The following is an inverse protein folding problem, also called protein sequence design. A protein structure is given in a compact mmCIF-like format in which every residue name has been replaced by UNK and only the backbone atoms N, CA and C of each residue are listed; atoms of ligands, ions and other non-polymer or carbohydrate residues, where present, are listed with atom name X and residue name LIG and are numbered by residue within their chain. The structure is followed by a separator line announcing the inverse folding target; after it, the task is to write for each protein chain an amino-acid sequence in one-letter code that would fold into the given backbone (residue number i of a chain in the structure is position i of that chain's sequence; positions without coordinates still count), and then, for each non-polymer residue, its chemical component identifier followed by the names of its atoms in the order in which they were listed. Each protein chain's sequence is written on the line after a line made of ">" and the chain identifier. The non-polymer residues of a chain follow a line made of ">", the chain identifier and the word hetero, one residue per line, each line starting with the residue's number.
data_IF_726994830238
#
_entry.id   IF_726994830238
#
_cell.length_a   1.000
_cell.length_b   1.000
_cell.length_c   1.000
_cell.angle_alpha   90.00
_cell.angle_beta   90.00
_cell.angle_gamma   90.00
#
_symmetry.space_group_name_H-M   'P 1'
#
loop_
_entity.id
_entity.type
_entity.pdbx_description
1 polymer ?
#
# COMPACT_ATOMS: atom_id res chain seq x y z
N UNK A 1 -7.48 1.11 7.38
CA UNK A 1 -6.12 0.83 8.68
C UNK A 1 -6.24 1.58 10.18
N UNK A 2 -6.31 3.00 9.94
CA UNK A 2 -5.74 4.14 10.64
C UNK A 2 -6.61 3.97 11.62
N UNK A 3 -8.26 4.05 10.84
CA UNK A 3 -9.80 4.18 12.17
C UNK A 3 -9.30 2.54 13.16
N UNK A 4 -9.01 1.83 12.79
CA UNK A 4 -9.29 0.56 13.21
C UNK A 4 -8.17 0.10 14.16
N UNK A 5 -6.63 0.70 14.10
CA UNK A 5 -5.57 0.71 14.66
C UNK A 5 -5.80 1.90 15.79
N UNK A 6 -6.76 2.99 15.98
CA UNK A 6 -6.58 4.09 16.66
C UNK A 6 -5.52 5.08 16.31
N UNK A 7 -4.70 4.76 15.01
CA UNK A 7 -3.86 5.93 15.05
C UNK A 7 -4.28 7.06 14.37
N UNK A 8 -3.36 8.52 14.08
CA UNK A 8 -3.60 9.53 14.14
C UNK A 8 -2.79 9.25 12.49
N UNK A 9 -3.78 10.15 11.26
CA UNK A 9 -2.89 10.20 9.81
C UNK A 9 -2.35 11.26 9.46
N UNK A 10 -1.36 11.05 9.28
CA UNK A 10 0.03 12.54 8.14
C UNK A 10 0.45 11.62 7.49
N UNK A 11 0.16 12.80 6.41
CA UNK A 11 0.22 12.79 4.81
C UNK A 11 1.76 13.87 4.36
N UNK A 12 2.63 13.35 4.09
CA UNK A 12 3.77 13.95 3.90
C UNK A 12 4.28 14.28 2.43
N UNK A 13 3.75 14.94 1.71
CA UNK A 13 4.08 15.00 0.25
C UNK A 13 5.83 15.46 0.10
N UNK A 14 6.64 14.67 -0.69
CA UNK A 14 8.05 14.91 -0.55
C UNK A 14 8.43 16.21 -1.38
N UNK A 15 7.59 16.90 -2.39
CA UNK A 15 7.67 17.62 -3.59
C UNK A 15 7.43 18.89 -2.57
N UNK A 16 6.96 18.91 -1.53
CA UNK A 16 6.50 20.17 -0.44
C UNK A 16 7.53 20.31 0.72
N UNK A 17 8.41 19.43 0.50
CA UNK A 17 9.84 19.74 1.82
C UNK A 17 10.96 20.84 1.20
N UNK A 18 11.57 21.20 2.05
CA UNK A 18 12.35 22.37 1.96
C UNK A 18 13.83 21.68 1.56
N UNK A 19 14.29 21.05 2.49
CA UNK A 19 15.41 20.20 3.25
C UNK A 19 14.99 19.34 3.85
N UNK A 20 16.22 18.37 4.14
CA UNK A 20 16.18 17.15 5.64
C UNK A 20 15.80 17.58 6.76
N UNK A 21 15.95 18.93 6.96
CA UNK A 21 15.99 19.27 8.30
C UNK A 21 13.86 19.56 8.43
N UNK A 22 13.64 20.12 7.67
CA UNK A 22 12.58 20.18 7.46
C UNK A 22 11.57 19.07 7.53
N UNK A 23 12.36 17.72 6.54
CA UNK A 23 11.71 16.54 6.78
C UNK A 23 11.77 15.88 8.11
N UNK A 24 13.21 16.34 8.77
CA UNK A 24 12.86 15.95 10.01
C UNK A 24 12.00 16.59 11.29
N UNK A 25 11.97 17.63 10.98
CA UNK A 25 10.68 18.31 11.75
C UNK A 25 9.59 17.91 11.67
N UNK A 26 8.92 17.43 10.47
CA UNK A 26 7.70 17.17 10.21
C UNK A 26 7.84 15.78 10.87
N UNK A 27 8.75 14.72 10.97
CA UNK A 27 8.84 13.62 11.99
C UNK A 27 8.68 13.84 13.38
N UNK A 28 9.63 14.92 13.42
CA UNK A 28 9.47 14.85 15.36
C UNK A 28 7.80 15.56 15.82
N UNK A 29 7.17 16.23 15.00
CA UNK A 29 5.89 16.70 15.08
C UNK A 29 4.72 15.50 14.91
N UNK A 30 5.02 14.29 14.31
CA UNK A 30 4.15 13.62 14.31
C UNK A 30 3.50 12.74 15.85
N UNK A 31 2.60 12.86 16.13
CA UNK A 31 2.13 12.05 17.46
C UNK A 31 2.17 10.83 17.78
N UNK A 32 2.37 9.76 18.48
CA UNK A 32 2.55 8.66 19.26
C UNK A 32 1.80 7.92 18.39
N UNK A 33 1.55 6.61 17.94
CA UNK A 33 0.73 5.97 17.19
C UNK A 33 -0.15 6.86 16.02
N UNK A 34 1.09 6.49 15.38
CA UNK A 34 0.35 7.48 14.10
C UNK A 34 1.17 6.60 12.69
N UNK A 35 0.22 6.97 12.09
CA UNK A 35 0.47 6.59 10.44
C UNK A 35 0.60 7.62 9.43
N UNK A 36 2.00 7.24 9.11
CA UNK A 36 2.65 8.39 7.98
C UNK A 36 2.81 7.41 6.64
N UNK A 37 2.12 8.61 6.08
CA UNK A 37 1.52 8.16 4.46
C UNK A 37 2.86 9.31 4.03
N UNK A 38 3.47 8.75 2.88
CA UNK A 38 4.45 9.19 2.15
C UNK A 38 3.80 8.67 0.62
N UNK A 39 3.63 9.87 -0.06
CA UNK A 39 2.87 9.10 -1.72
C UNK A 39 4.36 9.67 -2.41
N UNK A 40 4.38 8.54 -3.43
CA UNK A 40 4.80 9.13 -4.89
C UNK A 40 6.67 8.85 -4.86
N UNK A 41 7.10 7.78 -3.73
CA UNK A 41 8.30 7.51 -3.22
C UNK A 41 9.40 7.42 -4.54
N UNK A 42 8.63 6.60 -5.26
CA UNK A 42 9.72 6.18 -6.68
C UNK A 42 9.87 7.39 -7.54
N UNK A 43 8.69 8.17 -7.94
CA UNK A 43 8.85 9.35 -8.61
C UNK A 43 10.08 10.44 -8.00
N UNK A 44 9.54 10.51 -6.59
CA UNK A 44 10.22 11.68 -6.01
C UNK A 44 12.16 11.13 -5.97
N UNK A 45 12.46 9.93 -5.90
CA UNK A 45 13.28 9.35 -5.98
C UNK A 45 14.51 9.58 -7.56
N UNK A 46 13.47 9.28 -8.74
CA UNK A 46 13.54 9.21 -10.03
C UNK A 46 13.79 10.66 -10.72
N UNK A 47 13.20 11.18 -9.95
CA UNK A 47 13.46 13.07 -10.20
C UNK A 47 15.06 13.24 -9.10
N UNK A 48 15.73 13.86 -9.85
CA UNK A 48 17.14 14.88 -9.20
C UNK A 48 16.70 15.75 -8.27
N UNK A 49 15.72 15.71 -7.84
CA UNK A 49 15.13 16.22 -6.98
C UNK A 49 16.62 16.60 -5.92
N UNK A 50 16.82 17.77 -5.67
CA UNK A 50 17.65 18.96 -4.73
C UNK A 50 17.56 19.25 -3.50
N UNK A 51 15.86 19.09 -3.20
CA UNK A 51 15.70 19.71 -1.86
C UNK A 51 15.53 18.62 -0.83
N UNK A 52 15.32 17.47 -0.77
CA UNK A 52 15.52 16.49 0.13
C UNK A 52 16.51 15.45 -0.37
N UNK A 53 17.36 15.06 0.26
CA UNK A 53 18.18 14.01 -0.54
C UNK A 53 18.23 12.41 0.12
N UNK A 54 18.57 11.98 -1.01
CA UNK A 54 18.28 10.35 -0.71
C UNK A 54 18.76 9.90 0.58
N UNK A 55 20.16 10.58 1.07
CA UNK A 55 20.08 10.00 2.39
C UNK A 55 19.38 11.06 3.54
N UNK A 56 18.53 11.79 3.06
CA UNK A 56 17.60 12.18 4.15
C UNK A 56 16.44 11.49 4.12
N UNK A 57 15.77 11.07 2.72
CA UNK A 57 14.75 9.96 2.98
C UNK A 57 15.48 8.74 3.99
N UNK A 58 16.44 8.04 3.21
CA UNK A 58 17.08 6.83 4.40
C UNK A 58 16.85 6.84 5.65
N UNK A 59 17.53 8.43 6.42
CA UNK A 59 17.12 8.71 7.54
C UNK A 59 15.59 8.80 8.09
N UNK A 60 15.16 9.31 7.43
CA UNK A 60 13.58 9.62 7.78
C UNK A 60 13.07 8.15 7.87
N UNK A 61 13.11 7.28 6.98
CA UNK A 61 13.08 5.47 6.59
C UNK A 61 13.46 4.80 8.47
N UNK A 62 14.79 5.03 8.27
CA UNK A 62 15.64 4.33 9.39
C UNK A 62 15.14 4.84 11.14
N UNK A 63 14.36 5.99 10.93
CA UNK A 63 13.37 6.44 12.49
C UNK A 63 14.32 6.55 13.48
N UNK A 64 15.54 6.69 13.26
CA UNK A 64 16.79 6.97 14.44
C UNK A 64 16.47 8.12 15.06
N UNK A 65 15.77 9.53 14.57
CA UNK A 65 15.48 10.67 15.30
C UNK A 65 13.97 10.36 16.23
N UNK A 66 13.31 9.33 15.74
CA UNK A 66 11.96 9.20 16.28
C UNK A 66 11.65 7.93 17.35
N UNK A 67 12.94 7.52 17.88
CA UNK A 67 13.17 6.69 18.70
C UNK A 67 12.57 6.78 20.18
N UNK A 68 12.63 7.88 20.41
CA UNK A 68 11.99 8.28 22.18
C UNK A 68 10.47 8.00 22.10
N UNK A 69 9.78 7.17 21.03
CA UNK A 69 8.55 7.63 21.09
C UNK A 69 7.47 6.25 20.85
N UNK A 70 6.34 5.90 21.15
CA UNK A 70 5.62 4.74 20.32
C UNK A 70 5.80 4.52 19.30
N UNK A 71 4.57 3.14 18.98
CA UNK A 71 4.73 2.58 17.89
C UNK A 71 4.51 3.58 16.48
N UNK A 72 5.21 3.81 15.52
CA UNK A 72 4.33 4.68 14.15
C UNK A 72 5.06 3.54 13.19
N UNK A 73 3.56 3.42 12.29
CA UNK A 73 3.61 2.99 10.80
C UNK A 73 3.86 3.94 9.72
N UNK A 74 4.88 3.66 8.85
CA UNK A 74 5.07 4.23 7.77
C UNK A 74 4.49 3.29 6.64
N UNK A 75 3.41 4.14 5.59
CA UNK A 75 2.94 3.70 4.48
C UNK A 75 3.74 4.49 3.51
N UNK A 76 4.47 3.89 2.17
CA UNK A 76 4.91 4.51 1.21
C UNK A 76 4.25 3.91 -0.62
N UNK A 77 3.61 5.06 -1.09
CA UNK A 77 3.34 3.97 -2.25
C UNK A 77 3.85 4.58 -3.52
N UNK A 78 4.13 3.59 -4.28
CA UNK A 78 4.53 3.84 -5.51
C UNK A 78 4.10 3.57 -6.20
N UNK A 79 4.25 3.74 -7.58
CA UNK A 79 3.67 3.20 -9.34
C UNK A 79 4.73 2.08 -9.49
N UNK A 80 5.96 2.44 -9.98
CA UNK A 80 7.05 1.25 -9.84
C UNK A 80 8.08 0.88 -9.33
N UNK A 81 7.95 -0.34 -8.88
CA UNK A 81 9.24 -0.69 -7.77
C UNK A 81 10.45 -1.65 -8.57
N UNK A 82 10.31 -1.94 -9.15
CA UNK A 82 11.50 -2.74 -10.01
C UNK A 82 12.20 -1.18 -10.25
N UNK A 83 12.39 -0.34 -10.00
CA UNK A 83 13.04 0.87 -10.95
C UNK A 83 13.96 1.34 -9.56
N UNK A 84 13.18 0.97 -8.06
CA UNK A 84 13.65 1.31 -7.10
C UNK A 84 14.98 0.73 -6.66
N UNK A 85 15.66 1.55 -5.52
CA UNK A 85 17.25 0.96 -5.00
C UNK A 85 16.90 0.10 -4.18
N UNK A 86 17.36 -1.13 -4.34
CA UNK A 86 17.34 -2.07 -3.24
C UNK A 86 17.82 -1.89 -2.04
N UNK A 87 18.35 -0.65 -1.66
CA UNK A 87 18.83 -0.39 -0.37
C UNK A 87 17.27 0.23 0.37
N UNK A 88 16.47 1.02 -0.51
CA UNK A 88 15.35 1.16 -0.03
C UNK A 88 14.37 0.44 0.72
N UNK A 89 14.36 -0.72 -0.56
CA UNK A 89 13.41 -1.95 -0.35
C UNK A 89 13.54 -2.87 0.88
N UNK A 90 14.63 -2.96 1.14
CA UNK A 90 15.40 -4.00 2.07
C UNK A 90 14.91 -4.25 3.58
N UNK A 91 14.73 -5.33 4.02
CA UNK A 91 14.14 -5.20 5.08
C UNK A 91 14.68 -4.45 6.37
N UNK A 92 13.61 -3.35 7.38
CA UNK A 92 14.08 -2.82 8.16
C UNK A 92 13.89 -1.47 7.75
N UNK A 93 13.54 -0.89 6.52
CA UNK A 93 13.33 0.03 5.80
C UNK A 93 11.84 -0.20 5.52
N UNK A 94 11.74 -1.00 4.32
CA UNK A 94 10.33 -1.32 3.97
C UNK A 94 9.94 -3.22 4.23
N UNK A 95 9.38 -3.58 5.49
CA UNK A 95 9.04 -4.39 5.70
C UNK A 95 7.77 -5.37 4.96
N UNK A 96 7.15 -4.92 4.45
CA UNK A 96 5.91 -5.02 4.15
C UNK A 96 5.43 -4.67 2.50
N UNK A 97 5.40 -5.69 1.50
CA UNK A 97 5.24 -5.60 0.42
C UNK A 97 3.70 -5.29 -0.25
N UNK A 98 3.01 -4.07 -0.08
CA UNK A 98 1.79 -5.14 -0.85
C UNK A 98 1.58 -4.52 -2.28
N UNK A 99 1.07 -5.31 -3.34
CA UNK A 99 0.58 -4.90 -4.64
C UNK A 99 -0.68 -4.63 -4.94
N UNK A 100 -1.02 -3.83 -5.67
CA UNK A 100 -2.17 -3.50 -6.17
C UNK A 100 -2.33 -4.07 -7.44
N UNK A 101 -2.60 -5.18 -7.85
CA UNK A 101 -3.02 -5.24 -9.60
C UNK A 101 -4.45 -4.55 -10.08
N UNK A 102 -4.14 -4.55 -11.23
CA UNK A 102 -5.38 -4.26 -12.44
C UNK A 102 -6.18 -5.05 -11.85
N UNK A 103 -7.69 -4.96 -12.41
CA UNK A 103 -8.46 -5.45 -11.78
C UNK A 103 -8.88 -6.99 -13.18
N UNK A 104 -9.16 -7.68 -11.90
CA UNK A 104 -9.38 -9.24 -12.85
C UNK A 104 -10.76 -9.55 -12.54
N UNK A 105 -11.05 -10.61 -12.88
CA UNK A 105 -12.40 -11.00 -12.48
C UNK A 105 -13.02 -11.37 -11.26
N UNK A 106 -12.34 -11.56 -10.69
CA UNK A 106 -12.31 -12.06 -9.12
C UNK A 106 -12.59 -10.90 -8.23
N UNK A 107 -11.74 -9.76 -8.46
CA UNK A 107 -12.38 -8.44 -8.24
C UNK A 107 -12.88 -7.58 -8.63
N UNK A 108 -13.23 -7.92 -9.97
CA UNK A 108 -14.45 -7.20 -10.74
C UNK A 108 -16.19 -7.95 -9.99
N UNK A 109 -15.90 -9.54 -9.77
CA UNK A 109 -16.79 -9.75 -9.10
C UNK A 109 -17.31 -9.25 -7.52
N UNK A 110 -16.37 -8.91 -7.02
CA UNK A 110 -16.24 -8.02 -5.53
C UNK A 110 -16.71 -6.75 -5.84
N UNK A 111 -16.55 -5.87 -6.70
CA UNK A 111 -16.80 -4.53 -7.16
C UNK A 111 -18.21 -4.95 -7.61
N UNK A 112 -19.15 -5.78 -7.91
CA UNK A 112 -20.19 -6.06 -8.83
C UNK A 112 -20.89 -5.91 -7.36
N UNK A 113 -20.95 -6.86 -6.39
CA UNK A 113 -21.58 -7.22 -5.46
C UNK A 113 -21.67 -6.22 -4.40
N UNK A 114 -20.02 -5.56 -4.17
CA UNK A 114 -20.61 -3.89 -3.57
C UNK A 114 -20.84 -3.50 -4.12
N UNK A 115 -21.01 -2.85 -5.35
CA UNK A 115 -21.53 -1.56 -5.68
C UNK A 115 -23.14 -1.28 -6.09
N UNK A 116 -23.12 -3.44 -6.65
CA UNK A 116 -24.49 -3.00 -7.49
C UNK A 116 -25.28 -4.10 -6.77
N UNK A 117 -24.75 -4.93 -6.08
CA UNK A 117 -25.60 -6.13 -4.90
C UNK A 117 -25.56 -7.17 -6.17
N UNK A 118 -24.64 -7.47 -6.86
CA UNK A 118 -24.54 -8.44 -7.99
C UNK A 118 -23.43 -9.15 -7.29
N UNK A 119 -24.29 -10.86 -7.00
CA UNK A 119 -23.79 -12.27 -6.50
C UNK A 119 -23.38 -13.09 -7.85
N UNK A 120 -24.22 -12.99 -8.66
CA UNK A 120 -24.13 -13.45 -10.36
C UNK A 120 -25.44 -12.76 -11.04
N UNK A 121 -24.62 -12.84 -12.93
CA UNK A 121 -25.38 -12.07 -13.20
C UNK A 121 -25.12 -12.57 -15.01
N UNK A 122 -26.00 -12.78 -15.94
CA UNK A 122 -26.26 -12.94 -17.27
C UNK A 122 -25.27 -12.58 -18.26
N UNK A 123 -24.63 -11.66 -17.97
CA UNK A 123 -22.94 -10.87 -18.58
C UNK A 123 -21.92 -11.29 -17.66
N UNK A 124 -22.18 -12.01 -16.90
CA UNK A 124 -20.18 -12.28 -16.09
C UNK A 124 -19.77 -13.37 -16.79
N UNK A 125 -19.96 -14.13 -17.74
CA UNK A 125 -19.51 -15.12 -18.49
C UNK A 125 -18.72 -14.39 -19.59
N UNK A 126 -19.14 -13.19 -20.50
CA UNK A 126 -19.00 -12.69 -21.14
C UNK A 126 -18.13 -11.57 -20.28
N UNK A 127 -18.06 -11.02 -19.36
CA UNK A 127 -16.74 -9.89 -19.20
C UNK A 127 -15.76 -11.17 -18.41
N UNK A 128 -16.09 -12.16 -17.28
CA UNK A 128 -15.15 -13.31 -17.68
C UNK A 128 -14.24 -13.41 -19.27
N UNK A 129 -14.82 -13.81 -20.27
CA UNK A 129 -14.19 -14.10 -21.25
C UNK A 129 -13.51 -13.10 -21.89
N UNK A 130 -13.29 -11.21 -21.65
CA UNK A 130 -13.06 -10.66 -22.24
C UNK A 130 -11.92 -10.62 -20.72
N UNK A 131 -11.95 -10.77 -19.69
CA UNK A 131 -10.62 -10.35 -18.74
C UNK A 131 -9.90 -11.70 -19.00
N UNK A 132 -10.49 -12.63 -19.53
CA UNK A 132 -9.26 -13.97 -20.14
C UNK A 132 -8.58 -13.41 -21.38
N UNK A 133 -9.10 -12.68 -22.29
CA UNK A 133 -8.48 -11.88 -23.62
C UNK A 133 -7.00 -11.23 -23.26
N UNK A 134 -7.29 -10.79 -22.00
CA UNK A 134 -6.06 -9.98 -21.52
C UNK A 134 -6.42 -8.42 -21.44
N UNK A 135 -8.20 -7.69 -21.83
CA UNK A 135 -8.28 -6.75 -21.78
C UNK A 135 -8.24 -6.60 -19.62
N UNK A 136 -7.88 -5.19 -19.48
CA UNK A 136 -7.75 -5.07 -17.98
C UNK A 136 -7.56 -3.30 -17.82
N UNK A 137 -8.91 -2.93 -17.15
CA UNK A 137 -8.50 -1.56 -16.30
C UNK A 137 -8.58 -1.87 -14.89
N UNK A 138 -8.08 -0.34 -14.33
CA UNK A 138 -7.91 -0.18 -12.89
C UNK A 138 -9.26 -0.76 -11.95
N UNK A 139 -8.90 -1.17 -10.63
CA UNK A 139 -10.14 -1.17 -10.36
C UNK A 139 -11.65 0.39 -9.78
N UNK A 140 -10.34 1.33 -9.95
CA UNK A 140 -11.01 2.75 -9.79
C UNK A 140 -12.07 2.80 -11.51
N UNK A 141 -11.61 2.64 -12.26
CA UNK A 141 -12.26 2.92 -13.51
C UNK A 141 -13.65 2.10 -13.30
N UNK A 142 -13.22 0.98 -12.94
CA UNK A 142 -14.61 -0.11 -12.82
C UNK A 142 -15.79 0.73 -12.20
N UNK A 143 -14.72 0.64 -11.07
CA UNK A 143 -15.68 1.52 -9.38
C UNK A 143 -16.38 2.69 -10.26
N UNK A 144 -15.90 3.45 -10.96
CA UNK A 144 -16.26 4.52 -10.85
C UNK A 144 -17.83 4.52 -12.40
N UNK A 145 -17.59 3.27 -13.04
CA UNK A 145 -18.83 3.05 -14.00
C UNK A 145 -19.57 2.01 -13.13
N UNK A 146 -19.39 1.24 -12.76
CA UNK A 146 -20.68 0.71 -11.44
C UNK A 146 -21.23 1.65 -10.81
N UNK A 147 -20.03 3.17 -9.94
CA UNK A 147 -21.21 3.89 -9.60
C UNK A 147 -22.10 4.78 -9.85
N UNK A 148 -21.59 4.96 -11.29
CA UNK A 148 -22.33 5.90 -11.90
C UNK A 148 -23.71 5.01 -12.52
N UNK A 149 -23.63 3.89 -12.55
CA UNK A 149 -24.81 3.25 -13.33
C UNK A 149 -25.27 2.40 -11.68
N UNK A 150 -25.41 2.58 -10.45
CA UNK A 150 -26.11 1.72 -9.63
C UNK A 150 -27.58 1.25 -9.69
N UNK A 151 -28.28 2.96 -10.44
CA UNK A 151 -29.76 2.17 -10.48
C UNK A 151 -30.46 1.20 -11.63
N UNK A 152 -28.81 0.85 -12.15
CA UNK A 152 -29.41 0.17 -13.45
C UNK A 152 -28.22 -1.27 -13.52
N UNK A 153 -28.33 -1.66 -12.82
CA UNK A 153 -27.14 -3.35 -12.84
C UNK A 153 -27.01 -3.43 -14.48
N UNK A 154 -27.67 -4.04 -15.21
CA UNK A 154 -27.57 -4.52 -16.64
C UNK A 154 -26.83 -3.41 -17.30
N UNK A 155 -26.80 -2.10 -16.98
CA UNK A 155 -26.49 -1.10 -17.83
C UNK A 155 -25.20 -0.82 -17.52
N UNK A 156 -24.59 -0.85 -16.09
CA UNK A 156 -23.27 -0.98 -15.45
C UNK A 156 -22.62 -1.72 -16.14
N UNK A 157 -22.90 -3.21 -16.53
CA UNK A 157 -22.26 -4.29 -16.99
C UNK A 157 -21.68 -4.38 -18.14
N UNK A 158 -23.01 -3.61 -19.18
CA UNK A 158 -22.94 -3.38 -20.71
C UNK A 158 -21.83 -2.31 -20.95
N UNK A 159 -21.63 -1.06 -20.49
CA UNK A 159 -20.86 -0.55 -19.96
C UNK A 159 -19.46 -0.85 -19.59
N UNK A 160 -19.26 -1.90 -18.74
CA UNK A 160 -17.76 -2.06 -18.20
C UNK A 160 -17.20 -2.61 -19.00
N UNK A 161 -18.17 -3.94 -20.07
CA UNK A 161 -17.97 -4.40 -21.40
C UNK A 161 -17.34 -3.38 -22.22
N UNK A 162 -18.00 -2.50 -22.95
CA UNK A 162 -17.48 -1.52 -23.88
C UNK A 162 -15.95 -0.81 -23.65
N UNK A 163 -15.78 -1.01 -22.50
CA UNK A 163 -14.88 -0.06 -21.95
C UNK A 163 -13.65 -1.00 -21.60
N UNK A 164 -14.17 -2.18 -21.56
CA UNK A 164 -12.95 -3.26 -21.39
C UNK A 164 -12.89 -3.71 -23.10
N UNK A 165 -13.61 -3.84 -23.60
CA UNK A 165 -13.42 -3.80 -25.52
C UNK A 165 -12.30 -2.64 -25.87
N UNK A 166 -12.66 -1.57 -25.28
CA UNK A 166 -12.10 -0.58 -26.16
C UNK A 166 -10.38 -0.45 -25.10
N UNK A 167 -10.11 -0.74 -24.49
CA UNK A 167 -8.98 -1.15 -24.19
C UNK A 167 -8.18 -2.25 -25.01
N UNK A 168 -8.44 -2.96 -24.97
CA UNK A 168 -8.06 -3.98 -25.57
C UNK A 168 -7.71 -3.78 -27.23
N UNK A 169 -8.99 -2.78 -27.63
CA UNK A 169 -8.88 -2.18 -29.61
C UNK A 169 -7.53 -1.24 -29.05
N UNK A 170 -7.47 -0.65 -28.01
CA UNK A 170 -6.20 0.38 -27.80
C UNK A 170 -4.94 0.08 -27.72
N UNK A 171 -4.63 -1.48 -27.67
CA UNK A 171 -3.49 -2.25 -26.60
C UNK A 171 -2.96 -2.90 -28.20
N UNK A 172 -3.97 -3.21 -28.79
CA UNK A 172 -3.83 -3.70 -30.39
C UNK A 172 -3.20 -2.75 -31.20
N UNK A 173 -3.60 -1.79 -31.82
CA UNK A 173 -3.20 -0.71 -32.11
C UNK A 173 -1.98 0.17 -31.94
N UNK A 174 -1.64 -0.05 -30.35
CA UNK A 174 -0.29 0.34 -30.05
C UNK A 174 0.92 -0.96 -30.19
N UNK A 175 0.61 -2.14 -30.76
CA UNK A 175 1.45 -3.34 -30.73
C UNK A 175 1.61 -3.50 -32.48
N UNK A 176 0.81 -2.61 -33.30
CA UNK A 176 0.31 -2.68 -34.65
C UNK A 176 1.01 -1.58 -34.86
N UNK A 177 1.51 -0.61 -34.09
CA UNK A 177 2.37 0.63 -34.44
C UNK A 177 4.06 0.38 -34.13
N UNK A 178 4.27 -0.36 -33.49
CA UNK A 178 5.75 -0.71 -32.58
C UNK A 178 5.81 -1.77 -33.66
N UNK A 179 5.27 -2.75 -34.24
CA UNK A 179 6.08 -3.36 -35.18
C UNK A 179 5.75 -2.63 -36.44
N UNK A 180 5.79 -1.32 -36.71
CA UNK A 180 5.84 -0.67 -38.02
C UNK A 180 7.25 0.09 -37.77
N UNK A 181 7.81 0.48 -36.75
CA UNK A 181 8.86 0.80 -36.48
C UNK A 181 10.30 0.06 -36.24
N UNK A 182 10.87 -0.80 -36.93
CA UNK A 182 11.47 -2.02 -36.62
C UNK A 182 13.10 -1.72 -36.00
N UNK A 183 13.19 -2.24 -35.13
CA UNK A 183 14.60 -2.80 -35.03
C UNK A 183 14.19 -4.53 -34.08
N UNK A 184 14.46 -5.52 -34.80
CA UNK A 184 14.31 -6.70 -34.27
C UNK A 184 15.48 -6.89 -33.18
N UNK A 185 14.85 -6.38 -31.76
CA UNK A 185 15.35 -7.94 -30.67
C UNK A 185 14.24 -9.04 -31.02
N UNK A 186 15.11 -10.00 -31.14
CA UNK A 186 14.06 -11.39 -30.14
C UNK A 186 14.38 -11.53 -28.67
N UNK A 187 13.12 -11.70 -28.10
CA UNK A 187 13.19 -11.29 -26.61
C UNK A 187 11.81 -12.78 -26.26
N UNK A 188 12.45 -13.60 -27.02
CA UNK A 188 11.47 -15.47 -26.32
C UNK A 188 11.44 -15.02 -24.58
N UNK A 189 10.68 -14.32 -23.99
CA UNK A 189 10.04 -14.02 -22.98
C UNK A 189 9.40 -15.34 -22.86
N UNK A 190 9.01 -16.64 -22.16
CA UNK A 190 8.16 -17.32 -21.71
C UNK A 190 7.03 -17.06 -20.59
N UNK A 191 5.96 -16.86 -21.19
CA UNK A 191 4.76 -16.72 -20.13
C UNK A 191 4.79 -17.93 -19.20
N UNK A 192 5.51 -17.84 -18.02
CA UNK A 192 5.74 -18.67 -17.42
C UNK A 192 4.15 -18.54 -16.82
N UNK A 193 3.44 -19.42 -16.59
CA UNK A 193 2.26 -19.86 -16.17
C UNK A 193 2.51 -20.21 -15.05
N UNK A 194 2.82 -19.02 -14.17
CA UNK A 194 2.67 -19.68 -11.98
C UNK A 194 1.22 -19.19 -11.99
N UNK A 195 1.27 -20.00 -10.73
CA UNK A 195 -0.14 -20.87 -10.72
C UNK A 195 -1.40 -19.08 -10.04
N UNK A 196 -2.65 -19.35 -10.41
CA UNK A 196 -3.53 -18.69 -9.75
C UNK A 196 -3.85 -18.63 -8.14
N UNK A 197 -3.28 -18.24 -7.94
CA UNK A 197 -2.95 -17.89 -6.14
C UNK A 197 -3.76 -16.04 -5.96
N UNK A 198 -4.42 -15.46 -6.56
CA UNK A 198 -4.98 -14.20 -6.69
C UNK A 198 -4.68 -13.86 -5.63
N UNK A 199 -3.66 -13.45 -4.45
CA UNK A 199 -3.28 -13.02 -3.22
C UNK A 199 -4.16 -11.30 -3.59
N UNK A 200 -5.61 -11.35 -2.78
CA UNK A 200 -6.09 -9.95 -3.34
C UNK A 200 -5.40 -8.87 -1.99
N UNK A 201 -5.13 -7.95 -2.34
CA UNK A 201 -4.58 -6.81 -1.44
C UNK A 201 -5.24 -6.72 -0.17
N UNK A 202 -6.83 -6.68 0.35
CA UNK A 202 -7.24 -6.80 1.20
C UNK A 202 -6.71 -8.12 2.48
N UNK A 203 -6.88 -9.04 1.72
CA UNK A 203 -6.05 -10.11 2.51
C UNK A 203 -4.84 -9.99 3.36
N UNK A 204 -3.72 -9.43 2.55
CA UNK A 204 -2.49 -8.81 2.77
C UNK A 204 -2.36 -7.56 4.16
N UNK A 205 -3.90 -6.63 3.64
CA UNK A 205 -3.92 -5.71 4.41
C UNK A 205 -4.56 -6.27 6.04
N UNK A 206 -5.09 -7.50 5.76
CA UNK A 206 -5.98 -7.88 6.42
C UNK A 206 -4.80 -8.75 8.12
N UNK A 207 -4.40 -9.46 7.18
CA UNK A 207 -2.97 -10.09 7.78
C UNK A 207 -1.68 -9.00 8.56
N UNK A 208 -1.70 -7.68 8.19
CA UNK A 208 -1.01 -6.86 8.41
C UNK A 208 -1.09 -6.48 9.77
N UNK A 209 -2.50 -6.43 9.53
CA UNK A 209 -3.54 -5.93 10.57
C UNK A 209 -3.38 -7.05 11.86
N UNK A 210 -3.58 -8.20 11.36
CA UNK A 210 -3.51 -9.55 12.07
C UNK A 210 -2.09 -9.23 13.51
N UNK A 211 -1.20 -9.18 12.32
CA UNK A 211 0.46 -8.84 12.90
C UNK A 211 0.38 -7.38 13.78
N UNK A 212 0.06 -6.51 13.65
CA UNK A 212 0.20 -5.45 13.83
C UNK A 212 -0.77 -5.25 15.68
N UNK A 213 -2.12 -5.40 15.79
CA UNK A 213 -2.36 -6.04 16.56
C UNK A 213 -1.80 -7.20 17.64
N UNK A 214 -1.03 -8.38 17.40
CA UNK A 214 -0.48 -9.00 18.56
C UNK A 214 0.56 -8.54 18.51
N UNK A 215 1.20 -7.49 17.84
CA UNK A 215 2.77 -6.92 18.81
C UNK A 215 2.18 -5.63 19.81
N UNK A 216 1.14 -4.45 19.03
CA UNK A 216 0.58 -3.95 20.32
C UNK A 216 0.04 -4.50 21.67
N UNK A 217 -0.78 -5.47 21.57
CA UNK A 217 -1.40 -6.15 22.78
C UNK A 217 0.10 -6.75 23.14
N UNK A 218 0.94 -7.22 22.82
CA UNK A 218 2.29 -7.81 23.82
C UNK A 218 3.25 -6.48 24.13
N UNK A 219 3.29 -5.43 23.85
CA UNK A 219 3.78 -4.75 24.83
C UNK A 219 3.00 -3.66 26.18
N UNK A 220 1.36 -3.91 25.85
CA UNK A 220 0.61 -3.78 26.80
C UNK A 220 1.02 -4.32 28.05
N UNK A 221 0.67 -6.26 27.64
CA UNK A 221 1.22 -6.76 28.59
C UNK A 221 2.41 -6.56 29.34
N UNK A 222 3.60 -5.93 28.56
CA UNK A 222 4.80 -5.82 29.29
C UNK A 222 4.63 -4.62 30.07
N UNK A 223 4.70 -3.25 29.35
CA UNK A 223 4.44 -2.12 29.96
C UNK A 223 3.65 -2.30 31.61
N UNK A 224 2.55 -3.33 31.79
CA UNK A 224 1.85 -3.30 33.14
C UNK A 224 2.80 -3.82 34.11
N UNK A 225 3.95 -4.99 33.75
CA UNK A 225 4.38 -5.79 34.33
C UNK A 225 5.46 -4.88 35.58
N UNK A 226 6.08 -3.73 35.14
CA UNK A 226 7.17 -2.84 35.05
C UNK A 226 6.87 -1.86 36.37
N UNK A 227 5.29 -2.41 36.70
CA UNK A 227 4.76 -1.21 37.28
C UNK A 227 4.43 -1.39 38.92
N UNK A 228 4.34 -2.89 38.74
CA UNK A 228 4.60 -3.69 40.33
C UNK A 228 5.75 -3.72 41.43
N UNK A 229 7.22 -2.85 40.94
CA UNK A 229 8.08 -3.29 41.87
C UNK A 229 9.12 -2.42 42.42
N UNK A 230 8.74 -0.93 42.68
CA UNK A 230 8.75 -0.14 43.43
C UNK A 230 7.47 0.54 44.46
N UNK A 231 7.40 -0.59 45.68
CA UNK A 231 6.83 0.54 46.81
C UNK A 231 6.74 -0.96 47.78
N UNK A 232 8.19 -0.79 48.19
CA UNK A 232 8.36 -1.93 49.49
C UNK A 232 9.83 -1.99 49.92
N UNK A 233 10.48 -1.24 51.19
CA UNK A 233 10.87 -1.34 51.88
C UNK A 233 11.86 0.17 52.30
N UNK A 234 11.14 1.32 52.57
CA UNK A 234 11.76 2.17 53.62
C UNK A 234 11.16 2.11 54.87
N UNK A 235 11.15 1.29 55.79
CA UNK A 235 11.17 1.69 56.97
C UNK A 235 11.52 0.96 57.88
N UNK A 236 12.68 0.56 58.51
CA UNK A 236 13.35 1.06 59.86
C UNK A 236 14.37 1.43 60.31
N UNK A 237 14.45 2.89 60.82
CA UNK A 237 15.64 3.28 61.59
C UNK A 237 15.77 2.71 63.01
N UNK A 238 16.70 2.16 63.21
CA UNK A 238 17.70 3.36 64.57
C UNK A 238 19.03 2.99 64.55
N UNK A 239 19.60 3.71 65.19
CA UNK A 239 21.08 3.46 64.83
C UNK A 239 21.41 3.19 66.89
N UNK A 240 22.90 2.61 67.19
CA UNK A 240 23.68 3.11 68.04
C UNK A 240 25.29 2.57 68.03
N UNK A 241 25.89 3.67 68.10
CA UNK A 241 27.51 3.02 68.12
C UNK A 241 27.70 1.94 69.24
N UNK A 242 29.03 1.38 69.49
CA UNK A 242 30.74 1.10 70.33
C UNK A 242 31.37 0.67 69.36
#
# INVERSE_FOLDING_TARGET
>A
MAKFLSYDIYEINLHKVANDSDLKYLLLQTTNKSLIVIEDLDRYLGEKSTAVSSSGILNFMDGIFSCCGEERVMVFTMNNKENADPNILRPGRIDVHINFPLCDFTAFKSLANSHLGLKDHKLFPQVEEIFQTGASLSQAEICEIMISNRGSPSRALKTVITALQSDLAGRVRMRMREFGSGRGVEESGEFGREGQNGIHPIKEIKNLYGLLRARSSRKASMDKLDVVDVHEKENSHSPQDS
#
